data_IF_149621126536
#
_entry.id   IF_149621126536
#
_cell.length_a   1.000
_cell.length_b   1.000
_cell.length_c   1.000
_cell.angle_alpha   90.00
_cell.angle_beta   90.00
_cell.angle_gamma   90.00
#
_symmetry.space_group_name_H-M   'P 1'
#
loop_
_entity.id
_entity.type
_entity.pdbx_description
1 polymer ?
#
# COMPACT_ATOMS: atom_id res chain seq x y z
N UNK A 1 -4.13 19.59 6.31
CA UNK A 1 -2.60 20.79 7.54
C UNK A 1 -1.70 20.79 6.42
N UNK A 2 -1.12 21.71 6.90
CA UNK A 2 0.15 22.90 6.02
C UNK A 2 1.31 23.23 6.95
N UNK A 3 2.48 23.66 6.46
CA UNK A 3 3.71 24.08 6.71
C UNK A 3 3.08 25.69 6.81
N UNK A 4 2.46 26.46 7.82
CA UNK A 4 1.79 27.53 7.90
C UNK A 4 1.97 28.17 9.56
N UNK A 5 1.80 29.12 10.04
CA UNK A 5 1.65 29.90 10.96
C UNK A 5 0.27 29.15 10.92
N UNK A 6 -0.29 29.48 10.60
CA UNK A 6 -2.49 29.22 10.60
C UNK A 6 -1.98 27.48 10.97
N UNK A 7 -1.01 26.44 10.17
CA UNK A 7 -0.51 25.26 10.52
C UNK A 7 -0.21 25.14 12.10
N UNK A 8 0.57 25.91 12.27
CA UNK A 8 1.39 25.67 13.44
C UNK A 8 0.41 26.13 14.84
N UNK A 9 -0.59 27.18 14.72
CA UNK A 9 -1.72 26.92 15.15
C UNK A 9 -2.75 26.51 15.89
N UNK A 10 -2.88 26.14 14.31
CA UNK A 10 -4.37 24.07 14.46
C UNK A 10 -3.24 22.76 15.12
N UNK A 11 -2.05 23.28 15.38
CA UNK A 11 -1.20 22.17 16.01
C UNK A 11 -1.27 22.03 17.25
N UNK A 12 -0.98 23.42 17.84
CA UNK A 12 -1.55 23.57 19.45
C UNK A 12 -2.27 23.82 19.96
N UNK A 13 -3.65 23.98 18.96
CA UNK A 13 -4.70 23.88 19.76
C UNK A 13 -5.20 22.56 19.63
N UNK A 14 -4.98 21.57 18.90
CA UNK A 14 -4.81 20.39 18.62
C UNK A 14 -4.49 19.03 19.62
N UNK A 15 -3.15 20.21 20.40
CA UNK A 15 -2.67 19.67 20.96
C UNK A 15 -3.10 19.47 22.80
N UNK A 16 -3.91 20.90 22.72
CA UNK A 16 -4.33 21.03 24.39
C UNK A 16 -5.88 20.48 24.08
N UNK A 17 -6.54 20.48 23.27
CA UNK A 17 -7.68 19.43 22.87
C UNK A 17 -7.38 17.88 23.03
N UNK A 18 -6.77 17.23 22.34
CA UNK A 18 -6.12 16.02 22.88
C UNK A 18 -5.62 15.55 24.14
N UNK A 19 -4.94 16.30 24.38
CA UNK A 19 -4.87 16.26 26.08
C UNK A 19 -6.03 16.36 27.03
N UNK A 20 -7.13 16.95 26.34
CA UNK A 20 -8.19 17.25 27.26
C UNK A 20 -9.42 16.09 27.69
N UNK A 21 -9.22 15.99 26.02
CA UNK A 21 -10.54 14.98 25.67
C UNK A 21 -10.11 14.11 24.92
N UNK A 22 -8.95 13.32 24.63
CA UNK A 22 -8.03 12.20 23.22
C UNK A 22 -9.22 12.19 22.16
N UNK A 23 -9.64 13.91 21.41
CA UNK A 23 -10.53 13.99 20.40
C UNK A 23 -9.43 14.73 19.20
N UNK A 24 -10.35 15.07 18.28
CA UNK A 24 -9.78 16.38 17.16
C UNK A 24 -8.46 15.29 16.32
N UNK A 25 -7.96 16.69 16.31
CA UNK A 25 -7.23 16.69 14.62
C UNK A 25 -5.80 15.08 15.15
N UNK A 26 -4.96 15.20 16.88
CA UNK A 26 -4.81 14.54 16.86
C UNK A 26 -4.94 12.84 17.18
N UNK A 27 -6.11 12.79 17.20
CA UNK A 27 -6.77 11.15 17.14
C UNK A 27 -6.83 10.65 16.05
N UNK A 28 -6.87 11.76 14.76
CA UNK A 28 -6.65 11.25 13.62
C UNK A 28 -5.64 10.04 12.80
N UNK A 29 -5.45 9.24 12.45
CA UNK A 29 -4.99 8.83 11.64
C UNK A 29 -4.20 9.20 10.58
N UNK A 30 -5.15 10.19 10.31
CA UNK A 30 -4.91 11.09 9.16
C UNK A 30 -5.03 10.53 7.94
N UNK A 31 -5.80 8.91 7.33
CA UNK A 31 -5.64 8.30 6.56
C UNK A 31 -7.70 8.26 6.78
N UNK A 32 -8.09 9.06 6.79
CA UNK A 32 -9.93 9.13 7.39
C UNK A 32 -10.22 8.99 6.11
N UNK A 33 -9.98 8.76 5.21
CA UNK A 33 -11.37 8.71 4.11
C UNK A 33 -10.54 7.29 3.07
N UNK A 34 -11.03 6.52 2.40
CA UNK A 34 -10.90 6.12 1.02
C UNK A 34 -12.14 5.47 0.26
N UNK A 35 -11.59 5.27 -0.94
CA UNK A 35 -12.75 4.44 -1.81
C UNK A 35 -12.44 3.45 -2.50
N UNK A 36 -12.88 2.10 -2.72
CA UNK A 36 -13.00 0.81 -3.23
C UNK A 36 -13.52 1.71 -4.96
N UNK A 37 -12.85 1.11 -5.80
CA UNK A 37 -13.47 1.73 -6.76
C UNK A 37 -13.48 1.02 -8.37
N UNK A 38 -14.12 0.76 -9.26
CA UNK A 38 -14.16 -0.09 -10.69
C UNK A 38 -13.44 0.96 -11.66
N UNK A 39 -12.40 0.57 -12.14
CA UNK A 39 -12.21 1.60 -13.06
C UNK A 39 -12.84 1.31 -14.62
N UNK A 40 -14.08 0.15 -14.85
CA UNK A 40 -14.76 -0.27 -15.62
C UNK A 40 -15.83 -1.02 -15.09
N UNK A 41 -16.85 -0.29 -15.45
CA UNK A 41 -18.32 -0.85 -14.81
C UNK A 41 -18.60 -1.97 -15.07
N UNK A 42 -18.02 -2.72 -15.98
CA UNK A 42 -18.41 -4.09 -16.23
C UNK A 42 -17.38 -5.12 -15.72
N UNK A 43 -16.24 -4.81 -14.26
CA UNK A 43 -15.61 -5.20 -13.32
C UNK A 43 -16.77 -5.97 -12.10
N UNK A 44 -16.65 -7.06 -12.25
CA UNK A 44 -17.35 -7.89 -11.13
C UNK A 44 -17.05 -7.20 -9.94
N UNK A 45 -15.33 -6.85 -9.33
CA UNK A 45 -15.32 -6.26 -8.16
C UNK A 45 -14.50 -4.92 -8.48
N UNK A 46 -13.88 -4.11 -7.33
CA UNK A 46 -13.01 -3.03 -7.23
C UNK A 46 -11.44 -3.26 -7.97
N UNK A 47 -11.11 -2.40 -8.45
CA UNK A 47 -9.33 -2.95 -9.42
C UNK A 47 -8.32 -1.50 -8.33
N UNK A 48 -8.95 -0.85 -7.80
CA UNK A 48 -8.61 0.82 -7.70
C UNK A 48 -9.00 0.43 -5.98
N UNK A 49 -8.20 0.84 -4.92
CA UNK A 49 -8.35 2.00 -3.90
C UNK A 49 -8.17 3.50 -3.69
N UNK A 50 -8.29 4.13 -3.48
CA UNK A 50 -8.18 5.62 -3.01
C UNK A 50 -7.81 5.70 -1.63
N UNK A 51 -6.58 6.08 -1.11
CA UNK A 51 -6.55 6.68 0.17
C UNK A 51 -6.02 8.20 0.37
N UNK A 52 -7.34 8.70 0.83
CA UNK A 52 -7.65 10.52 1.08
C UNK A 52 -6.45 10.74 2.38
N UNK A 53 -5.69 11.98 2.81
CA UNK A 53 -4.71 12.47 3.67
C UNK A 53 -4.80 13.57 3.53
N UNK A 54 -5.12 13.96 4.94
CA UNK A 54 -5.70 15.27 5.24
C UNK A 54 -4.17 16.40 5.13
N UNK A 55 -3.29 16.53 4.69
CA UNK A 55 -1.98 16.77 4.45
C UNK A 55 -1.74 16.60 3.10
N UNK A 56 -0.20 16.91 2.48
CA UNK A 56 0.29 16.69 1.88
C UNK A 56 1.37 15.79 1.86
N UNK A 57 1.06 14.31 1.06
CA UNK A 57 2.01 13.48 1.37
C UNK A 57 2.97 12.96 0.04
N UNK A 58 4.18 13.28 0.59
CA UNK A 58 4.97 13.25 -1.13
C UNK A 58 5.92 12.93 -0.50
N UNK A 59 6.64 11.77 -1.82
CA UNK A 59 7.91 11.10 -1.47
C UNK A 59 8.30 10.57 0.46
N UNK A 60 7.27 10.01 0.71
CA UNK A 60 7.20 9.50 2.35
C UNK A 60 7.25 10.29 2.78
N UNK A 61 6.89 11.37 2.97
CA UNK A 61 7.33 12.80 3.88
C UNK A 61 8.55 13.31 3.54
N UNK A 62 8.99 13.05 2.67
CA UNK A 62 10.77 13.35 2.48
C UNK A 62 10.56 14.49 1.72
N UNK A 63 9.99 14.51 1.00
CA UNK A 63 9.55 16.15 0.16
C UNK A 63 8.46 16.85 0.84
N UNK A 64 8.63 18.11 0.84
CA UNK A 64 7.71 18.89 1.73
C UNK A 64 7.99 20.26 1.16
N UNK A 65 6.75 20.54 1.21
CA UNK A 65 5.49 21.93 0.58
C UNK A 65 4.85 22.65 1.43
N UNK A 66 4.94 24.11 1.25
CA UNK A 66 4.73 25.02 2.43
C UNK A 66 3.18 25.47 1.70
N UNK A 67 2.43 25.33 2.75
CA UNK A 67 0.88 26.13 2.52
C UNK A 67 0.56 24.72 3.24
N UNK A 68 -0.98 24.89 2.61
CA UNK A 68 -2.27 23.50 2.97
C UNK A 68 -2.49 22.81 1.88
N UNK A 69 -2.93 21.68 2.16
CA UNK A 69 -3.32 20.78 0.93
C UNK A 69 -3.51 19.31 1.59
N UNK A 70 -4.29 18.23 0.67
CA UNK A 70 -4.57 17.30 0.77
C UNK A 70 -3.52 16.77 0.01
N UNK A 71 -3.66 15.04 -0.29
CA UNK A 71 -3.36 14.05 -1.00
C UNK A 71 -4.41 12.70 -1.34
N UNK A 72 -4.51 12.58 -2.12
CA UNK A 72 -5.33 10.94 -2.88
C UNK A 72 -4.21 10.18 -3.14
N UNK A 73 -3.84 9.07 -2.48
CA UNK A 73 -3.20 8.45 -2.99
C UNK A 73 -3.99 7.24 -4.25
N UNK A 74 -3.32 6.83 -5.20
CA UNK A 74 -4.54 5.75 -5.64
C UNK A 74 -3.38 4.59 -6.15
N UNK A 75 -3.98 3.20 -5.64
CA UNK A 75 -3.35 2.24 -5.89
C UNK A 75 -4.27 1.05 -6.41
N UNK A 76 -3.43 0.18 -7.62
CA UNK A 76 -3.78 -1.16 -8.21
C UNK A 76 -3.81 -1.91 -7.27
N UNK A 77 -5.49 -2.77 -6.87
CA UNK A 77 -5.34 -3.70 -6.28
C UNK A 77 -4.30 -4.92 -6.40
N UNK A 78 -4.91 -5.08 -7.47
CA UNK A 78 -4.18 -7.03 -7.98
C UNK A 78 -3.22 -6.58 -9.30
N UNK A 79 -1.80 -5.92 -8.92
CA UNK A 79 -0.69 -5.48 -9.47
C UNK A 79 -0.56 -7.03 -10.79
N UNK A 80 -0.21 -7.21 -11.94
CA UNK A 80 0.46 -8.43 -12.21
C UNK A 80 1.83 -7.82 -12.44
N UNK A 81 2.38 -6.76 -12.28
CA UNK A 81 3.29 -6.75 -12.15
C UNK A 81 4.53 -7.69 -11.07
N UNK A 82 5.90 -7.95 -11.53
CA UNK A 82 6.28 -8.40 -10.67
C UNK A 82 7.97 -8.09 -10.05
N UNK A 83 8.48 -8.33 -8.77
CA UNK A 83 9.22 -7.50 -8.84
C UNK A 83 10.41 -8.91 -7.69
N UNK A 84 11.58 -8.85 -8.07
CA UNK A 84 12.46 -9.82 -7.25
C UNK A 84 13.06 -9.26 -5.83
N UNK A 85 12.96 -10.31 -4.45
CA UNK A 85 14.23 -10.18 -3.62
C UNK A 85 15.02 -10.45 -3.59
N UNK A 86 16.60 -10.19 -3.69
CA UNK A 86 17.65 -10.79 -3.42
C UNK A 86 18.55 -10.97 -2.58
N UNK A 87 19.57 -11.50 -2.84
CA UNK A 87 20.82 -10.79 -2.21
C UNK A 87 21.99 -10.14 -2.77
N UNK A 88 22.33 -9.07 -1.86
CA UNK A 88 24.01 -8.25 -2.40
C UNK A 88 24.86 -9.36 -2.54
N UNK A 89 25.13 -9.72 -1.99
CA UNK A 89 26.29 -10.36 -1.16
C UNK A 89 25.75 -11.64 -0.33
N UNK A 90 27.15 -12.47 -0.16
CA UNK A 90 27.18 -13.13 1.53
C UNK A 90 27.23 -12.82 2.41
N UNK A 91 27.54 -11.74 2.25
CA UNK A 91 27.70 -11.13 3.55
C UNK A 91 26.01 -11.06 4.41
N UNK A 92 25.68 -11.90 5.56
CA UNK A 92 24.86 -11.34 5.57
C UNK A 92 23.92 -10.29 6.83
N UNK A 93 24.99 -9.21 6.88
CA UNK A 93 24.82 -8.05 7.40
C UNK A 93 24.60 -7.07 6.09
N UNK A 94 24.56 -7.66 5.01
CA UNK A 94 24.65 -6.47 3.43
C UNK A 94 22.88 -6.11 3.55
N UNK A 95 22.14 -4.80 3.21
CA UNK A 95 20.87 -4.97 2.92
C UNK A 95 20.79 -5.83 1.91
N UNK A 96 19.69 -6.03 1.68
CA UNK A 96 18.80 -7.18 0.80
C UNK A 96 18.85 -6.74 -0.67
N UNK A 97 18.33 -7.14 -2.08
CA UNK A 97 18.66 -6.16 -3.45
C UNK A 97 16.89 -6.46 -3.24
N UNK A 98 16.22 -5.36 -3.45
CA UNK A 98 14.73 -5.04 -3.19
C UNK A 98 14.26 -4.82 -4.47
N UNK A 99 13.93 -4.76 -5.37
CA UNK A 99 13.24 -4.79 -7.16
C UNK A 99 11.91 -4.83 -6.93
N UNK A 100 11.09 -3.95 -6.39
CA UNK A 100 9.39 -4.06 -6.85
C UNK A 100 9.14 -3.90 -8.23
N UNK A 101 9.92 -3.89 -9.30
CA UNK A 101 9.44 -3.67 -10.92
C UNK A 101 7.79 -2.67 -10.96
N UNK A 102 8.16 -2.21 -10.08
CA UNK A 102 6.65 -0.91 -10.68
C UNK A 102 6.35 -1.03 -12.09
N UNK A 103 4.90 -1.07 -12.21
CA UNK A 103 4.28 -0.65 -13.68
C UNK A 103 4.99 -1.60 -14.90
N UNK A 104 5.73 -2.38 -14.43
CA UNK A 104 6.28 -3.35 -15.55
C UNK A 104 5.44 -4.42 -16.39
N UNK A 105 4.20 -4.26 -16.34
CA UNK A 105 2.91 -4.42 -17.00
C UNK A 105 1.92 -3.45 -17.30
N UNK A 106 1.52 -3.25 -18.58
CA UNK A 106 0.68 -2.69 -18.67
C UNK A 106 -0.68 -2.39 -18.91
N UNK A 107 -1.20 -3.89 -18.28
CA UNK A 107 -2.47 -3.72 -17.67
C UNK A 107 -2.30 -3.20 -16.22
N UNK A 108 -1.12 -2.87 -15.25
CA UNK A 108 -1.24 -2.16 -14.08
C UNK A 108 -1.16 -0.55 -14.40
N UNK A 109 -0.60 -0.25 -15.40
CA UNK A 109 -0.70 1.25 -16.23
C UNK A 109 -2.03 1.80 -16.56
N UNK A 110 -2.28 0.88 -17.46
CA UNK A 110 -3.59 1.09 -18.00
C UNK A 110 -4.65 1.21 -16.92
N UNK A 111 -4.67 0.45 -15.68
CA UNK A 111 -5.42 0.36 -14.45
C UNK A 111 -4.82 1.55 -13.64
N UNK A 112 -4.10 2.11 -13.57
CA UNK A 112 -3.59 2.84 -12.71
C UNK A 112 -3.49 4.57 -12.73
N UNK A 113 -3.57 4.86 -14.60
CA UNK A 113 -3.89 5.74 -15.18
C UNK A 113 -5.41 5.95 -15.02
N UNK A 114 -6.54 5.33 -14.79
CA UNK A 114 -7.98 5.41 -15.58
C UNK A 114 -8.44 5.50 -13.60
N UNK A 115 -7.73 5.09 -12.60
CA UNK A 115 -7.96 5.07 -11.28
C UNK A 115 -7.34 6.48 -11.03
N UNK A 116 -6.03 6.86 -11.59
CA UNK A 116 -5.57 8.58 -11.77
C UNK A 116 -6.81 9.50 -12.10
N UNK A 117 -7.41 9.28 -13.27
CA UNK A 117 -8.85 10.18 -13.64
C UNK A 117 -9.63 10.23 -13.05
N UNK A 118 -10.25 8.90 -12.36
CA UNK A 118 -11.22 8.94 -11.64
C UNK A 118 -10.91 9.67 -9.82
N UNK A 119 -9.92 9.67 -9.79
CA UNK A 119 -9.45 10.33 -8.74
C UNK A 119 -9.66 11.71 -8.94
N UNK A 120 -8.76 12.65 -9.86
CA UNK A 120 -9.06 13.95 -10.11
C UNK A 120 -10.89 14.27 -10.14
N UNK A 121 -11.61 13.41 -10.72
CA UNK A 121 -13.32 14.12 -11.06
C UNK A 121 -13.37 14.08 -9.69
N UNK A 122 -13.19 12.97 -8.56
CA UNK A 122 -13.42 12.98 -7.60
C UNK A 122 -12.69 14.50 -6.47
N UNK A 123 -11.46 14.80 -6.68
CA UNK A 123 -11.23 15.91 -5.94
C UNK A 123 -11.50 17.04 -6.72
N UNK A 124 -11.98 17.43 -8.26
CA UNK A 124 -12.45 18.57 -8.23
C UNK A 124 -13.94 18.25 -8.67
N UNK A 125 -14.76 17.69 -7.71
CA UNK A 125 -16.11 17.39 -7.73
C UNK A 125 -16.65 18.83 -6.82
N UNK A 126 -18.04 19.32 -7.40
CA UNK A 126 -18.48 20.58 -6.41
C UNK A 126 -18.25 20.77 -4.94
N UNK A 127 -18.83 19.61 -4.05
CA UNK A 127 -18.58 19.51 -2.56
C UNK A 127 -16.86 19.55 -2.03
N UNK A 128 -15.89 19.56 -3.05
CA UNK A 128 -14.39 19.10 -2.86
C UNK A 128 -13.66 20.68 -3.32
N UNK A 129 -14.28 21.29 -4.15
CA UNK A 129 -13.85 22.28 -4.86
C UNK A 129 -13.26 23.56 -4.13
N UNK A 130 -13.93 23.84 -3.14
CA UNK A 130 -14.21 24.61 -2.07
C UNK A 130 -12.55 24.44 -1.25
N UNK A 131 -11.89 23.34 -1.58
CA UNK A 131 -10.62 22.64 -0.62
C UNK A 131 -9.60 22.47 -1.49
N UNK A 132 -9.86 22.19 -2.77
CA UNK A 132 -9.02 22.09 -3.95
C UNK A 132 -8.23 23.56 -4.36
N UNK A 133 -6.93 23.11 -4.35
CA UNK A 133 -6.02 24.70 -4.62
C UNK A 133 -5.20 23.96 -5.66
N UNK A 134 -4.28 24.07 -6.26
CA UNK A 134 -3.41 23.61 -7.59
C UNK A 134 -2.94 22.83 -7.35
N UNK A 135 -2.87 21.22 -7.99
CA UNK A 135 -2.30 19.95 -8.15
C UNK A 135 -1.31 20.61 -8.81
N UNK A 136 -0.23 19.37 -7.82
CA UNK A 136 1.03 19.33 -7.86
C UNK A 136 1.50 18.24 -9.17
N UNK A 137 2.42 18.67 -9.91
CA UNK A 137 2.97 17.84 -11.14
C UNK A 137 2.43 18.08 -12.19
N UNK A 138 1.53 18.09 -12.51
CA UNK A 138 0.77 18.27 -13.70
C UNK A 138 0.52 19.50 -14.82
N UNK A 139 1.52 20.55 -14.07
CA UNK A 139 1.50 21.54 -15.10
C UNK A 139 2.39 21.40 -16.52
N UNK A 140 1.74 21.81 -17.71
CA UNK A 140 2.23 21.12 -18.88
C UNK A 140 1.69 19.58 -19.57
N UNK A 141 0.92 19.01 -18.04
CA UNK A 141 0.68 17.55 -19.11
C UNK A 141 -0.91 17.76 -19.69
N UNK A 142 -0.72 17.73 -20.77
CA UNK A 142 -2.04 17.36 -21.50
C UNK A 142 -2.70 16.17 -21.96
N UNK A 143 -1.48 15.40 -22.28
CA UNK A 143 -1.87 13.78 -23.21
C UNK A 143 -1.69 12.74 -21.68
N UNK A 144 -2.11 11.63 -22.25
CA UNK A 144 -2.62 10.23 -21.80
C UNK A 144 -1.09 9.99 -21.43
N UNK A 145 -0.07 10.02 -22.25
CA UNK A 145 1.11 9.41 -22.43
C UNK A 145 1.90 10.39 -21.71
N UNK A 146 1.94 11.68 -21.28
CA UNK A 146 2.80 12.21 -20.50
C UNK A 146 2.20 12.29 -19.26
N UNK A 147 0.81 11.99 -19.01
CA UNK A 147 0.50 11.25 -17.64
C UNK A 147 0.75 9.89 -17.46
N UNK A 148 1.01 8.72 -18.49
CA UNK A 148 1.42 7.62 -17.72
C UNK A 148 3.47 8.22 -17.96
N UNK A 149 3.69 8.88 -18.22
CA UNK A 149 5.65 9.02 -17.95
C UNK A 149 5.41 9.69 -16.58
N UNK A 150 4.45 10.48 -16.42
CA UNK A 150 4.08 11.50 -14.65
C UNK A 150 4.43 9.80 -13.77
N UNK A 151 2.73 9.24 -14.00
CA UNK A 151 2.95 7.68 -12.90
C UNK A 151 4.13 6.39 -13.15
N UNK A 152 4.86 6.78 -13.83
CA UNK A 152 5.69 5.81 -13.97
C UNK A 152 7.11 6.27 -13.14
N UNK A 153 7.17 7.64 -12.76
CA UNK A 153 8.51 8.49 -12.26
C UNK A 153 8.13 8.46 -11.15
N UNK A 154 6.80 8.13 -10.43
CA UNK A 154 6.11 9.11 -9.16
C UNK A 154 5.92 8.09 -8.53
N UNK A 155 5.31 6.47 -9.22
CA UNK A 155 4.98 5.18 -8.07
C UNK A 155 5.91 4.90 -7.65
N UNK A 156 5.19 4.57 -6.22
CA UNK A 156 6.03 3.69 -5.16
C UNK A 156 4.99 3.02 -4.15
N UNK A 157 5.59 2.12 -3.60
CA UNK A 157 4.85 1.14 -2.40
C UNK A 157 4.02 1.97 -1.38
N UNK A 158 2.50 1.54 -1.53
CA UNK A 158 1.28 1.92 -0.59
C UNK A 158 1.86 0.72 0.80
N UNK A 159 2.89 0.29 1.08
CA UNK A 159 3.31 -0.35 1.86
C UNK A 159 2.40 -2.12 2.66
N UNK A 160 2.42 -2.38 1.33
CA UNK A 160 1.49 -3.61 1.37
C UNK A 160 2.43 -4.66 0.55
N UNK A 161 3.83 -5.13 0.37
CA UNK A 161 4.51 -6.32 -0.32
C UNK A 161 4.11 -7.63 -0.03
N UNK A 162 4.01 -8.58 -0.81
CA UNK A 162 3.99 -9.76 -0.38
C UNK A 162 4.47 -10.85 -1.22
N UNK A 163 4.32 -11.69 -1.45
CA UNK A 163 4.64 -12.96 -2.40
C UNK A 163 6.33 -13.32 -2.22
N UNK A 164 6.92 -12.70 -1.63
CA UNK A 164 8.23 -13.02 -1.62
C UNK A 164 8.79 -14.75 -1.07
N UNK A 165 8.10 -15.63 -0.21
CA UNK A 165 7.95 -16.81 -0.64
C UNK A 165 6.77 -17.12 -0.26
N UNK A 166 6.33 -17.27 -1.33
CA UNK A 166 5.03 -17.60 -1.89
C UNK A 166 4.41 -18.92 -1.45
N UNK A 167 3.31 -19.42 -0.95
CA UNK A 167 2.86 -20.55 -0.86
C UNK A 167 2.13 -21.06 -2.57
N UNK A 168 2.47 -22.35 -2.35
CA UNK A 168 2.21 -23.21 -3.78
C UNK A 168 2.64 -24.71 -3.40
N UNK A 169 2.01 -25.13 -4.68
CA UNK A 169 2.42 -26.81 -5.35
C UNK A 169 3.71 -26.74 -6.16
N UNK A 170 3.63 -25.77 -7.05
CA UNK A 170 4.34 -25.38 -7.78
C UNK A 170 5.86 -25.58 -7.53
N UNK A 171 7.54 -25.74 -8.28
CA UNK A 171 8.22 -25.81 -7.71
C UNK A 171 9.18 -24.53 -7.67
N UNK A 172 8.39 -23.28 -7.84
CA UNK A 172 9.10 -22.07 -7.46
C UNK A 172 8.70 -21.68 -6.05
N UNK A 173 7.39 -22.65 -5.04
CA UNK A 173 6.69 -22.44 -4.04
C UNK A 173 7.82 -22.63 -3.29
N UNK A 174 8.10 -21.27 -2.13
CA UNK A 174 8.84 -21.33 -1.05
C UNK A 174 8.15 -21.93 0.20
N UNK A 175 7.24 -22.23 0.12
CA UNK A 175 6.44 -22.71 1.81
C UNK A 175 5.20 -24.00 1.01
N UNK A 176 4.50 -24.78 1.54
CA UNK A 176 3.75 -25.88 1.20
C UNK A 176 2.39 -25.37 1.98
N UNK A 177 1.43 -25.64 1.74
CA UNK A 177 0.15 -25.79 2.28
C UNK A 177 -0.14 -25.56 3.65
N UNK A 178 0.77 -25.88 4.36
CA UNK A 178 1.53 -25.80 5.98
C UNK A 178 2.28 -25.10 6.53
N UNK A 179 2.54 -24.10 5.48
CA UNK A 179 3.86 -22.93 5.68
C UNK A 179 5.10 -23.32 5.58
N UNK A 180 5.35 -24.66 5.40
CA UNK A 180 6.70 -25.23 5.84
C UNK A 180 7.74 -25.29 4.46
N UNK A 181 8.53 -24.58 4.98
CA UNK A 181 9.77 -23.87 4.01
C UNK A 181 10.71 -25.68 3.18
N UNK A 182 9.97 -25.44 1.85
CA UNK A 182 10.57 -26.93 1.08
C UNK A 182 12.00 -27.28 0.99
N UNK A 183 12.56 -28.56 0.85
CA UNK A 183 13.55 -28.52 1.60
C UNK A 183 14.36 -28.39 2.85
N UNK A 184 13.64 -27.81 3.97
CA UNK A 184 13.98 -27.34 5.40
C UNK A 184 13.10 -28.58 5.94
N UNK A 185 14.02 -29.24 6.92
CA UNK A 185 13.19 -29.66 7.95
C UNK A 185 12.81 -28.47 8.79
N UNK A 186 11.78 -28.00 10.05
CA UNK A 186 11.07 -27.18 10.92
C UNK A 186 11.31 -26.13 10.99
N UNK A 187 11.56 -25.39 9.78
CA UNK A 187 11.26 -23.84 9.47
C UNK A 187 9.77 -23.74 8.76
N UNK A 188 9.30 -22.48 9.21
CA UNK A 188 8.39 -22.21 8.33
C UNK A 188 8.56 -20.83 7.82
N UNK A 189 7.31 -20.24 7.51
CA UNK A 189 7.67 -18.67 6.98
C UNK A 189 6.24 -18.21 7.55
N UNK A 190 5.58 -17.30 8.48
CA UNK A 190 4.06 -16.93 8.62
C UNK A 190 4.07 -16.08 8.49
N UNK A 191 4.35 -14.85 7.62
CA UNK A 191 3.61 -13.46 7.52
C UNK A 191 3.17 -13.09 6.00
N UNK A 192 2.93 -11.96 5.61
CA UNK A 192 2.37 -11.55 4.36
C UNK A 192 3.27 -12.27 2.98
N UNK A 193 4.58 -12.54 2.94
CA UNK A 193 5.01 -13.20 2.31
C UNK A 193 4.75 -14.24 1.56
N UNK A 194 4.16 -15.41 1.95
CA UNK A 194 3.41 -16.53 1.98
C UNK A 194 2.08 -16.53 0.65
N UNK A 195 1.80 -15.01 0.58
CA UNK A 195 0.54 -14.81 -0.54
C UNK A 195 1.39 -15.25 -1.28
N UNK A 196 0.35 -16.38 -2.58
CA UNK A 196 0.38 -16.00 -3.93
C UNK A 196 0.59 -14.95 -4.67
N UNK A 197 -0.67 -14.00 -4.45
CA UNK A 197 -1.13 -12.94 -4.88
C UNK A 197 -1.65 -11.97 -3.92
N UNK A 198 -1.46 -10.59 -4.40
CA UNK A 198 -1.93 -9.66 -3.76
C UNK A 198 -3.40 -10.03 -3.38
N UNK A 199 -3.92 -9.74 -2.20
CA UNK A 199 -5.35 -10.12 -1.67
C UNK A 199 -6.48 -8.96 -2.15
N UNK A 200 -5.99 -7.67 -2.98
CA UNK A 200 -6.80 -6.44 -3.01
C UNK A 200 -7.75 -5.54 -2.34
N UNK A 201 -6.82 -5.34 -1.06
CA UNK A 201 -6.69 -4.72 -0.36
C UNK A 201 -5.11 -4.40 0.99
N UNK A 202 -5.71 -3.90 2.00
CA UNK A 202 -4.64 -3.70 3.02
C UNK A 202 -4.66 -5.13 3.47
N UNK A 203 -3.05 -5.27 3.53
CA UNK A 203 -2.53 -6.95 4.22
C UNK A 203 -2.62 -7.06 5.97
N UNK A 204 -3.15 -6.05 6.62
CA UNK A 204 -3.02 -5.81 8.24
C UNK A 204 -3.53 -7.34 8.19
N UNK A 205 -5.37 -7.13 8.42
CA UNK A 205 -6.23 -8.46 8.50
C UNK A 205 -5.73 -9.80 7.88
N UNK A 206 -5.37 -10.14 6.63
CA UNK A 206 -4.88 -11.10 6.33
C UNK A 206 -3.48 -11.55 7.09
N UNK A 207 -2.87 -10.56 7.24
CA UNK A 207 -1.69 -10.67 8.30
C UNK A 207 -1.63 -11.66 9.45
N UNK A 208 -2.44 -10.85 10.43
CA UNK A 208 -3.05 -11.63 11.44
C UNK A 208 -3.62 -12.93 11.33
N UNK A 209 -4.30 -12.93 10.23
CA UNK A 209 -5.45 -14.05 9.93
C UNK A 209 -4.14 -15.62 9.70
N UNK A 210 -2.70 -15.01 8.47
CA UNK A 210 -2.03 -16.04 8.67
C UNK A 210 -0.95 -16.25 10.07
N UNK A 211 -0.58 -15.36 10.86
CA UNK A 211 -0.29 -15.53 12.05
C UNK A 211 -1.10 -16.79 13.35
N UNK A 212 -2.73 -16.61 12.87
CA UNK A 212 -3.48 -17.41 13.79
C UNK A 212 -3.75 -19.00 13.24
N UNK A 213 -3.32 -18.91 11.91
CA UNK A 213 -3.67 -20.06 11.03
C UNK A 213 -2.02 -20.94 11.17
N UNK A 214 -1.22 -20.20 11.09
CA UNK A 214 0.06 -20.78 11.38
C UNK A 214 0.68 -21.08 12.84
N UNK A 215 0.20 -20.54 13.79
CA UNK A 215 0.00 -20.73 14.87
C UNK A 215 -0.96 -22.35 15.40
N UNK A 216 -2.16 -22.37 14.96
CA UNK A 216 -2.76 -23.24 14.82
C UNK A 216 -2.41 -24.32 14.21
N UNK A 217 -0.88 -24.57 12.75
CA UNK A 217 -0.87 -25.88 12.41
C UNK A 217 0.33 -26.05 13.22
N UNK A 218 0.86 -24.88 13.65
CA UNK A 218 2.38 -25.39 14.65
C UNK A 218 1.70 -26.24 15.56
N UNK A 219 0.53 -25.72 16.18
CA UNK A 219 0.24 -26.66 17.32
C UNK A 219 0.16 -28.61 17.24
N UNK A 220 -1.10 -28.14 16.09
CA UNK A 220 -1.32 -29.63 15.52
C UNK A 220 -0.29 -30.46 15.32
N UNK A 221 0.70 -30.18 14.73
CA UNK A 221 2.12 -30.25 14.35
C UNK A 221 2.96 -30.91 15.55
N UNK A 222 2.78 -30.19 16.72
CA UNK A 222 3.78 -30.85 17.55
C UNK A 222 2.63 -31.67 18.56
N UNK A 223 1.45 -31.42 18.86
CA UNK A 223 0.71 -32.88 19.31
C UNK A 223 0.69 -34.03 18.61
N UNK A 224 0.62 -33.93 17.45
CA UNK A 224 0.21 -35.04 16.35
C UNK A 224 2.07 -36.09 17.00
N UNK A 225 3.11 -35.49 17.07
CA UNK A 225 4.82 -35.32 17.72
C UNK A 225 4.88 -36.50 18.99
N UNK A 226 4.00 -35.33 19.84
CA UNK A 226 4.11 -35.94 21.24
C UNK A 226 3.23 -37.50 21.47
N UNK A 227 2.19 -37.73 20.24
CA UNK A 227 1.39 -38.98 20.37
C UNK A 227 1.74 -40.62 19.64
N UNK A 228 2.92 -40.03 18.88
CA UNK A 228 3.64 -40.82 17.86
C UNK A 228 4.94 -41.32 18.69
#
# INVERSE_FOLDING_TARGET
MGMSLQGVAAMTKAFFEYRKSHTGLLASNFGEAGAFLRTDPTLSRPDVQLHWVTGIVDNHNRTRHAGHGMSCHVCVLRPKSRGTVGLNSANPLAPPRIDPNFLSNDDDVTTLLKGYKLSREIMHAQPLARYAGRELYVKGVSSDDQLVDLLRRRTDTIYHPVGSCRMGSDDMAVVDQRLRVRGMERLRVVDASIMPTLIGGNTNAPSIMIGEKGAAMIAEDWQGRAAA
#
